data_IF_214084187898
#
_entry.id   IF_214084187898
#
_cell.length_a   1.000
_cell.length_b   1.000
_cell.length_c   1.000
_cell.angle_alpha   90.00
_cell.angle_beta   90.00
_cell.angle_gamma   90.00
#
_symmetry.space_group_name_H-M   'P 1'
#
loop_
_entity.id
_entity.type
_entity.pdbx_description
1 polymer ?
#
# COMPACT_ATOMS: atom_id res chain seq x y z
N UNK A 1 32.15 -5.82 -10.23
CA UNK A 1 31.88 -4.59 -9.27
C UNK A 1 30.97 -5.27 -8.09
N UNK A 2 30.94 -4.31 -6.94
CA UNK A 2 30.16 -5.43 -5.51
C UNK A 2 28.61 -5.27 -6.61
N UNK A 3 27.99 -6.57 -6.40
CA UNK A 3 26.59 -6.38 -6.49
C UNK A 3 25.60 -5.75 -5.92
N UNK A 4 24.46 -5.25 -6.82
CA UNK A 4 23.46 -4.50 -6.17
C UNK A 4 22.78 -5.81 -4.81
N UNK A 5 22.60 -5.07 -3.70
CA UNK A 5 21.99 -6.16 -2.31
C UNK A 5 20.33 -5.38 -2.45
N UNK A 6 19.38 -7.03 -2.52
CA UNK A 6 18.30 -6.82 -2.71
C UNK A 6 17.65 -7.42 -1.35
N UNK A 7 16.64 -6.82 -0.18
CA UNK A 7 15.56 -7.22 0.38
C UNK A 7 14.06 -7.38 -0.60
N UNK A 8 13.71 -8.29 -0.13
CA UNK A 8 12.17 -8.20 -0.87
C UNK A 8 11.03 -8.53 0.50
N UNK A 9 10.24 -7.61 0.72
CA UNK A 9 8.82 -8.27 1.59
C UNK A 9 7.32 -8.47 0.34
N UNK A 10 6.82 -9.94 0.55
CA UNK A 10 6.00 -9.99 -0.26
C UNK A 10 5.04 -11.15 0.29
N UNK A 11 3.62 -11.38 0.56
CA UNK A 11 3.22 -12.45 1.55
C UNK A 11 3.06 -13.39 0.60
N UNK A 12 3.43 -13.48 -0.75
CA UNK A 12 2.63 -14.71 -1.94
C UNK A 12 4.55 -15.16 -2.07
N UNK A 13 4.58 -16.68 -1.62
CA UNK A 13 5.61 -17.00 -1.67
C UNK A 13 6.21 -17.45 -2.80
N UNK A 14 4.98 -17.33 -3.83
CA UNK A 14 5.15 -17.56 -5.45
C UNK A 14 6.39 -16.69 -5.89
N UNK A 15 5.81 -15.38 -5.60
CA UNK A 15 6.00 -14.28 -5.95
C UNK A 15 7.75 -14.32 -5.49
N UNK A 16 8.06 -14.34 -4.11
CA UNK A 16 9.40 -14.64 -3.59
C UNK A 16 9.96 -15.32 -3.93
N UNK A 17 9.23 -16.69 -4.38
CA UNK A 17 10.10 -17.68 -5.21
C UNK A 17 10.96 -17.28 -6.68
N UNK A 18 10.11 -16.88 -7.31
CA UNK A 18 10.25 -16.06 -8.73
C UNK A 18 11.04 -14.84 -8.69
N UNK A 19 11.04 -13.76 -7.79
CA UNK A 19 12.00 -12.95 -7.76
C UNK A 19 13.57 -13.66 -7.17
N UNK A 20 13.70 -14.28 -6.38
CA UNK A 20 14.77 -15.26 -5.82
C UNK A 20 15.44 -16.17 -7.03
N UNK A 21 14.86 -16.49 -8.65
CA UNK A 21 15.45 -17.33 -9.07
C UNK A 21 15.88 -15.93 -10.14
N UNK A 22 15.18 -14.88 -10.15
CA UNK A 22 15.53 -14.13 -11.45
C UNK A 22 17.13 -13.13 -10.53
N UNK A 23 17.07 -13.09 -9.61
CA UNK A 23 18.23 -12.50 -8.97
C UNK A 23 19.31 -13.02 -8.89
N UNK A 24 19.03 -14.89 -9.12
CA UNK A 24 20.37 -15.80 -9.05
C UNK A 24 20.98 -16.07 -10.56
N UNK A 25 19.95 -15.85 -11.28
CA UNK A 25 19.96 -15.68 -12.64
C UNK A 25 21.56 -14.45 -13.14
N UNK A 26 20.86 -13.18 -12.11
CA UNK A 26 21.81 -12.11 -12.63
C UNK A 26 22.80 -11.99 -11.89
N UNK A 27 24.07 -12.11 -12.05
CA UNK A 27 25.26 -11.82 -10.96
C UNK A 27 25.69 -10.71 -10.64
N UNK A 28 25.22 -9.67 -11.13
CA UNK A 28 25.03 -8.36 -10.44
C UNK A 28 24.05 -7.71 -9.49
N UNK A 29 23.15 -8.86 -9.16
CA UNK A 29 21.91 -8.97 -8.29
C UNK A 29 22.92 -9.43 -7.47
N UNK A 30 21.87 -9.97 -5.72
CA UNK A 30 21.88 -10.34 -5.07
C UNK A 30 20.56 -10.12 -3.72
N UNK A 31 19.86 -11.21 -3.80
CA UNK A 31 18.91 -11.09 -2.55
C UNK A 31 19.83 -11.48 -1.12
N UNK A 32 19.36 -11.07 -0.62
CA UNK A 32 20.32 -10.44 1.29
C UNK A 32 19.29 -11.00 2.20
N UNK A 33 17.85 -10.48 1.38
CA UNK A 33 16.80 -10.89 3.08
C UNK A 33 15.61 -11.13 1.85
N UNK A 34 14.55 -12.13 2.65
CA UNK A 34 13.02 -11.97 2.44
C UNK A 34 12.46 -11.73 4.12
N UNK A 35 11.31 -11.18 3.38
CA UNK A 35 10.04 -11.01 4.26
C UNK A 35 8.78 -11.29 4.01
N UNK A 36 7.42 -11.97 4.37
CA UNK A 36 6.32 -12.31 4.39
C UNK A 36 5.40 -10.74 5.01
N UNK A 37 5.51 -10.22 6.18
CA UNK A 37 4.48 -9.46 6.92
C UNK A 37 5.50 -8.00 7.07
N UNK A 38 4.93 -6.75 7.25
CA UNK A 38 5.33 -5.50 7.55
C UNK A 38 6.08 -5.76 8.94
N UNK A 39 5.83 -6.03 10.18
CA UNK A 39 6.56 -6.29 11.25
C UNK A 39 8.25 -6.59 10.67
N UNK A 40 8.86 -7.56 10.02
CA UNK A 40 9.47 -8.23 8.96
C UNK A 40 10.46 -6.71 8.32
N UNK A 41 9.70 -5.69 8.13
CA UNK A 41 10.33 -4.67 6.76
C UNK A 41 11.88 -3.59 8.05
N UNK A 42 11.57 -3.45 9.13
CA UNK A 42 12.34 -2.86 9.56
C UNK A 42 13.49 -4.10 10.51
N UNK A 43 13.83 -5.42 10.67
CA UNK A 43 14.84 -6.40 11.30
C UNK A 43 15.59 -6.37 9.75
N UNK A 44 15.26 -6.44 8.94
CA UNK A 44 15.72 -7.25 7.66
C UNK A 44 16.54 -6.11 7.31
N UNK A 45 15.92 -4.20 7.18
CA UNK A 45 16.29 -3.03 6.94
C UNK A 45 17.60 -3.23 7.77
N UNK A 46 17.65 -3.16 8.95
CA UNK A 46 18.71 -2.75 9.84
C UNK A 46 19.90 -4.17 9.62
N UNK A 47 19.22 -5.04 9.09
CA UNK A 47 20.60 -6.31 9.53
C UNK A 47 21.34 -6.65 8.04
N UNK A 48 20.41 -6.08 6.94
CA UNK A 48 21.08 -5.71 5.82
C UNK A 48 21.63 -4.57 4.88
N UNK A 49 21.22 -3.95 5.55
CA UNK A 49 21.52 -2.70 4.96
C UNK A 49 20.99 -2.53 3.39
N UNK A 50 20.11 -2.79 2.57
CA UNK A 50 20.13 -3.20 0.99
C UNK A 50 20.54 -2.00 0.31
N UNK A 51 21.08 -2.49 -0.51
CA UNK A 51 20.33 -0.97 -1.89
C UNK A 51 19.17 -0.68 -2.36
N UNK A 52 18.61 -2.20 -2.81
CA UNK A 52 17.24 -2.18 -3.12
C UNK A 52 16.29 -2.52 -2.07
N UNK A 53 15.17 -2.33 -1.63
CA UNK A 53 13.51 -3.12 -1.34
C UNK A 53 12.83 -3.14 -2.03
N UNK A 54 12.24 -4.09 -2.72
CA UNK A 54 11.29 -4.86 -2.99
C UNK A 54 9.88 -4.75 -2.24
N UNK A 55 8.62 -4.09 -2.08
CA UNK A 55 7.92 -3.78 -1.52
C UNK A 55 6.67 -4.36 -2.16
N UNK A 56 5.65 -5.15 -1.53
CA UNK A 56 4.29 -5.91 -2.04
C UNK A 56 3.60 -4.93 -0.85
N UNK A 57 2.74 -3.79 -1.14
CA UNK A 57 1.39 -3.34 -0.09
C UNK A 57 0.26 -4.13 0.04
N UNK A 58 -0.09 -5.51 -0.52
CA UNK A 58 -1.36 -6.24 -0.32
C UNK A 58 -1.08 -7.17 0.88
N UNK A 59 0.23 -6.70 1.17
CA UNK A 59 0.55 -7.84 2.68
C UNK A 59 0.20 -7.75 4.45
N UNK A 60 -0.10 -8.80 5.53
CA UNK A 60 -0.48 -8.21 6.25
C UNK A 60 0.97 -8.02 7.39
N UNK A 61 0.50 -6.90 8.32
CA UNK A 61 1.15 -6.45 8.98
C UNK A 61 2.04 -7.59 10.18
N UNK A 62 1.70 -8.36 10.28
CA UNK A 62 2.00 -9.39 11.35
C UNK A 62 1.83 -10.58 10.78
N UNK A 63 2.29 -11.94 11.60
CA UNK A 63 1.78 -12.99 11.45
C UNK A 63 0.48 -13.54 11.98
N UNK A 64 0.03 -12.73 13.07
CA UNK A 64 -1.20 -13.47 13.89
C UNK A 64 -2.53 -13.64 13.41
N UNK A 65 -3.15 -12.61 12.18
CA UNK A 65 -3.89 -13.07 11.07
C UNK A 65 -3.50 -13.16 10.01
N UNK A 66 -3.80 -14.32 9.18
CA UNK A 66 -3.49 -15.06 8.02
C UNK A 66 -4.09 -13.73 6.63
N UNK A 67 -4.96 -13.11 6.56
CA UNK A 67 -5.31 -12.26 5.91
C UNK A 67 -4.88 -10.37 6.00
N UNK A 68 -4.34 -10.39 5.16
CA UNK A 68 -4.03 -8.28 4.49
C UNK A 68 -4.96 -7.81 4.46
N UNK A 69 -5.89 -8.26 5.48
CA UNK A 69 -7.12 -7.28 5.23
C UNK A 69 -7.60 -6.69 6.38
N UNK A 70 -8.09 -5.04 6.37
CA UNK A 70 -8.74 -4.97 7.98
C UNK A 70 -7.40 -4.34 8.50
N UNK A 71 -7.64 -4.93 9.87
CA UNK A 71 -6.42 -4.29 11.18
C UNK A 71 -5.51 -4.55 11.06
N UNK A 72 -4.96 -5.99 10.40
CA UNK A 72 -3.71 -6.58 10.10
C UNK A 72 -3.20 -5.79 8.45
N UNK A 73 -3.72 -5.42 8.04
CA UNK A 73 -2.95 -4.84 6.41
C UNK A 73 -1.60 -3.73 6.79
N UNK A 74 -1.01 -4.17 5.58
CA UNK A 74 0.85 -3.23 6.23
C UNK A 74 0.49 -1.62 5.77
N UNK A 75 0.52 -0.97 6.11
CA UNK A 75 0.51 0.40 6.37
C UNK A 75 1.68 0.97 5.26
N UNK A 76 1.43 1.12 3.94
CA UNK A 76 2.25 1.62 3.13
C UNK A 76 3.20 3.12 3.09
N UNK A 77 2.20 3.53 3.48
CA UNK A 77 2.47 5.33 3.51
C UNK A 77 2.93 5.30 4.69
N UNK A 78 2.34 4.80 6.06
CA UNK A 78 3.43 5.46 6.67
C UNK A 78 4.84 4.82 7.23
N UNK A 79 4.79 3.74 6.34
CA UNK A 79 6.31 2.96 6.34
C UNK A 79 7.09 3.63 5.37
N UNK A 80 6.48 4.36 4.52
CA UNK A 80 7.45 5.12 3.08
C UNK A 80 7.76 6.23 3.71
N UNK A 81 7.32 6.88 4.74
CA UNK A 81 7.86 8.00 5.57
C UNK A 81 8.80 7.31 6.96
N UNK A 82 8.63 6.50 7.21
CA UNK A 82 9.63 6.01 8.32
C UNK A 82 11.15 5.31 7.50
N UNK A 83 10.72 4.51 5.95
CA UNK A 83 11.74 4.20 5.26
C UNK A 83 12.88 5.73 4.90
N UNK A 84 11.84 6.36 4.46
CA UNK A 84 12.68 8.18 4.26
C UNK A 84 13.68 8.80 4.70
N UNK A 85 12.89 8.44 6.14
CA UNK A 85 14.01 9.06 7.76
C UNK A 85 14.84 8.48 8.34
N UNK A 86 15.23 7.34 8.12
CA UNK A 86 15.78 5.96 8.95
C UNK A 86 16.54 5.38 8.02
N UNK A 87 16.03 5.13 6.33
CA UNK A 87 17.10 4.57 5.38
C UNK A 87 17.06 5.42 4.23
N UNK A 88 17.35 6.41 3.98
CA UNK A 88 17.47 7.39 2.97
C UNK A 88 18.38 6.83 1.71
N UNK A 89 18.93 5.96 2.29
CA UNK A 89 19.57 5.67 0.92
C UNK A 89 19.23 4.53 0.31
N UNK A 90 18.30 2.90 0.95
CA UNK A 90 17.06 2.54 0.65
C UNK A 90 16.75 2.59 -0.90
N UNK A 91 16.77 2.24 -2.01
CA UNK A 91 16.16 2.51 -2.94
C UNK A 91 14.81 1.61 -3.07
N UNK A 92 13.39 2.18 -2.96
CA UNK A 92 12.31 1.56 -2.92
C UNK A 92 11.39 1.51 -4.38
N UNK A 93 11.16 0.22 -4.33
CA UNK A 93 9.99 -0.31 -5.70
C UNK A 93 9.16 -0.84 -5.12
N UNK A 94 8.01 -0.35 -5.63
CA UNK A 94 7.02 -1.37 -5.25
C UNK A 94 6.51 -2.07 -5.75
N UNK A 95 6.11 -3.78 -5.21
CA UNK A 95 5.54 -4.69 -6.49
C UNK A 95 3.93 -5.19 -6.12
N UNK A 96 3.00 -4.47 -6.79
CA UNK A 96 1.97 -5.03 -6.48
C UNK A 96 0.99 -5.42 -7.12
N UNK A 97 -0.57 -5.73 -6.76
CA UNK A 97 -1.08 -5.93 -8.31
C UNK A 97 -1.85 -5.37 -8.37
N UNK A 98 -1.77 -4.51 -7.24
CA UNK A 98 -2.91 -2.83 -7.95
C UNK A 98 -1.72 -1.60 -8.10
N UNK A 99 -2.93 -0.97 -8.92
CA UNK A 99 -2.54 0.81 -8.96
C UNK A 99 -3.59 0.92 -9.32
N UNK A 100 -3.50 2.14 -8.17
CA UNK A 100 -4.11 3.04 -8.45
C UNK A 100 -3.66 4.24 -8.52
N UNK A 101 -3.79 5.33 -9.09
CA UNK A 101 -2.97 6.40 -9.65
C UNK A 101 -3.03 7.40 -8.31
N UNK A 102 -3.48 7.70 -7.36
CA UNK A 102 -3.14 8.00 -6.15
C UNK A 102 -2.59 7.69 -5.21
N UNK A 103 -2.52 6.16 -5.22
CA UNK A 103 -1.56 5.65 -4.29
C UNK A 103 0.01 5.33 -5.00
N UNK A 104 -0.17 5.32 -6.54
CA UNK A 104 1.42 5.64 -7.20
C UNK A 104 1.88 7.08 -6.70
N UNK A 105 1.14 8.10 -6.85
CA UNK A 105 1.33 9.17 -7.33
C UNK A 105 1.94 9.78 -5.31
N UNK A 106 1.43 9.24 -4.63
CA UNK A 106 1.58 9.42 -2.87
C UNK A 106 2.81 8.20 -3.01
N UNK A 107 3.16 7.59 -3.42
CA UNK A 107 4.47 6.65 -3.19
C UNK A 107 5.18 7.32 -3.98
N UNK A 108 5.58 8.45 -5.19
CA UNK A 108 6.46 8.96 -5.72
C UNK A 108 6.52 10.16 -4.97
N UNK A 109 5.63 10.58 -4.43
CA UNK A 109 5.84 11.96 -3.64
C UNK A 109 6.90 11.32 -2.31
N UNK A 110 6.56 10.45 -1.51
CA UNK A 110 7.45 9.60 -0.47
C UNK A 110 8.58 9.35 -0.85
N UNK A 111 8.94 9.26 -2.18
CA UNK A 111 10.61 8.72 -2.82
C UNK A 111 10.52 8.00 -2.97
N UNK A 112 9.54 7.05 -3.56
CA UNK A 112 9.35 5.41 -4.54
C UNK A 112 10.11 6.03 -5.65
N UNK A 113 11.34 5.34 -5.97
CA UNK A 113 11.80 5.56 -7.46
C UNK A 113 11.01 4.24 -8.49
N UNK A 114 10.57 3.17 -8.19
CA UNK A 114 10.17 2.05 -8.76
C UNK A 114 8.40 1.77 -8.44
N UNK A 115 7.58 1.47 -9.54
CA UNK A 115 6.49 0.61 -9.33
C UNK A 115 6.18 -0.03 -10.48
N UNK A 116 5.78 -1.46 -9.98
CA UNK A 116 5.93 -2.68 -10.90
C UNK A 116 4.48 -3.36 -10.60
N UNK A 117 3.36 -3.19 -11.56
CA UNK A 117 2.60 -4.25 -11.69
C UNK A 117 2.97 -5.91 -11.48
N UNK A 118 2.21 -6.70 -10.61
CA UNK A 118 2.82 -8.10 -10.72
C UNK A 118 1.67 -8.93 -11.76
N UNK A 119 0.80 -8.30 -12.35
CA UNK A 119 0.10 -8.73 -13.39
C UNK A 119 0.89 -8.48 -14.96
N UNK A 120 1.71 -7.24 -14.94
CA UNK A 120 2.74 -7.38 -16.11
C UNK A 120 3.63 -8.28 -16.22
N UNK A 121 4.32 -8.71 -16.93
CA UNK A 121 5.28 -9.39 -16.93
C UNK A 121 6.54 -9.19 -16.41
N UNK A 122 6.50 -8.83 -14.75
CA UNK A 122 7.28 -8.16 -14.31
C UNK A 122 8.80 -8.87 -13.71
N UNK A 123 8.31 -10.04 -13.94
CA UNK A 123 9.67 -10.98 -14.29
C UNK A 123 10.67 -10.32 -15.06
N UNK A 124 10.41 -9.91 -16.44
CA UNK A 124 11.07 -9.42 -17.36
C UNK A 124 11.93 -7.87 -17.51
N UNK A 125 11.01 -7.24 -16.37
CA UNK A 125 11.56 -6.03 -16.27
C UNK A 125 12.00 -5.61 -14.79
N UNK A 126 12.22 -6.75 -13.64
CA UNK A 126 12.40 -6.55 -12.51
C UNK A 126 14.44 -5.90 -12.40
N UNK A 127 14.85 -6.74 -13.25
CA UNK A 127 16.20 -6.31 -13.17
C UNK A 127 16.45 -5.11 -13.83
N UNK A 128 15.89 -4.70 -14.97
CA UNK A 128 16.34 -3.26 -15.40
C UNK A 128 15.69 -2.14 -14.90
N UNK A 129 14.54 -2.19 -13.74
CA UNK A 129 13.87 -1.41 -12.85
C UNK A 129 15.02 -1.43 -11.69
N UNK A 130 15.74 -2.89 -11.36
CA UNK A 130 16.52 -2.05 -10.07
C UNK A 130 17.66 -1.73 -10.44
N UNK A 131 18.41 -1.67 -12.04
CA UNK A 131 19.51 -0.88 -12.37
C UNK A 131 18.97 0.57 -12.89
N UNK A 132 17.93 0.68 -13.32
CA UNK A 132 17.55 2.15 -13.31
C UNK A 132 17.11 2.75 -12.15
N UNK A 133 16.47 2.20 -10.96
CA UNK A 133 16.38 2.85 -9.74
C UNK A 133 17.92 3.41 -9.02
N UNK A 134 18.82 2.48 -9.12
CA UNK A 134 19.98 2.10 -8.79
C UNK A 134 21.20 3.72 -9.29
N UNK A 135 20.49 4.15 -10.59
CA UNK A 135 21.36 5.01 -11.43
C UNK A 135 20.62 6.21 -11.04
N UNK A 136 19.60 6.37 -10.34
CA UNK A 136 18.56 7.67 -9.65
C UNK A 136 17.47 8.01 -10.63
N UNK A 137 17.00 6.99 -11.44
CA UNK A 137 16.35 7.14 -12.94
C UNK A 137 14.81 6.69 -11.95
N UNK A 138 13.56 6.74 -11.92
CA UNK A 138 12.30 6.49 -11.77
C UNK A 138 12.17 5.11 -12.81
N UNK A 139 11.44 4.43 -12.47
CA UNK A 139 10.98 2.88 -13.43
C UNK A 139 9.41 2.66 -12.82
N UNK A 140 8.74 2.34 -13.90
CA UNK A 140 7.34 2.30 -13.90
C UNK A 140 6.85 0.92 -14.92
N UNK A 141 6.25 -0.08 -14.50
CA UNK A 141 6.13 -1.00 -15.48
C UNK A 141 4.97 0.17 -16.48
N UNK A 142 4.62 -0.88 -17.39
CA UNK A 142 3.53 -0.18 -18.96
C UNK A 142 2.06 -0.09 -18.30
N UNK A 143 1.74 -0.90 -17.16
CA UNK A 143 0.40 -0.36 -16.98
C UNK A 143 0.37 0.39 -15.74
N UNK A 144 1.14 0.43 -14.89
CA UNK A 144 1.69 2.15 -14.01
C UNK A 144 1.77 2.95 -14.89
N UNK A 145 2.75 2.81 -15.73
CA UNK A 145 2.21 4.19 -16.95
C UNK A 145 1.27 4.54 -17.42
N UNK A 146 0.45 3.73 -17.86
CA UNK A 146 -0.74 3.96 -18.57
C UNK A 146 -1.77 4.63 -17.18
N UNK A 147 -1.73 4.00 -16.07
CA UNK A 147 -2.20 4.87 -14.86
C UNK A 147 -2.32 6.02 -14.60
N UNK A 148 -0.84 6.44 -14.89
CA UNK A 148 -0.34 7.71 -14.51
C UNK A 148 -0.63 8.54 -16.19
N UNK A 149 -0.72 8.00 -17.23
CA UNK A 149 -1.39 8.78 -18.04
C UNK A 149 -2.63 9.10 -19.05
N UNK A 150 -3.37 8.84 -17.66
CA UNK A 150 -4.76 8.92 -17.79
C UNK A 150 -5.32 10.02 -17.53
N UNK A 151 -6.11 10.85 -17.99
CA UNK A 151 -6.27 12.35 -17.66
C UNK A 151 -6.94 12.21 -15.47
N UNK A 152 -6.44 12.62 -15.03
CA UNK A 152 -6.93 12.99 -13.75
C UNK A 152 -8.40 12.88 -13.79
N UNK A 153 -8.93 11.72 -13.07
CA UNK A 153 -10.22 11.93 -13.55
C UNK A 153 -11.10 12.23 -12.15
N UNK A 154 -10.36 13.10 -11.71
CA UNK A 154 -11.05 13.97 -10.33
C UNK A 154 -12.58 14.43 -10.62
N UNK A 155 -12.70 14.21 -11.27
CA UNK A 155 -14.30 14.90 -11.81
C UNK A 155 -15.83 13.58 -12.01
N UNK A 156 -15.55 12.53 -11.94
CA UNK A 156 -16.11 11.26 -12.35
C UNK A 156 -16.58 10.41 -11.07
N UNK A 157 -15.36 10.26 -10.33
CA UNK A 157 -15.38 9.45 -9.32
C UNK A 157 -16.75 9.65 -8.03
N UNK A 158 -17.99 9.60 -8.69
CA UNK A 158 -19.00 9.22 -7.85
C UNK A 158 -18.77 8.25 -7.03
N UNK A 159 -18.69 8.57 -5.64
CA UNK A 159 -19.35 7.86 -4.58
C UNK A 159 -20.81 7.87 -4.09
N UNK A 160 -21.75 6.93 -4.12
CA UNK A 160 -23.00 7.09 -3.68
C UNK A 160 -23.62 7.90 -2.49
N UNK A 161 -24.18 8.63 -2.15
CA UNK A 161 -24.36 9.23 -0.76
C UNK A 161 -24.25 7.93 -0.08
N UNK A 162 -24.67 6.88 0.06
CA UNK A 162 -24.42 5.79 0.90
C UNK A 162 -23.05 5.13 1.10
N UNK A 163 -22.57 5.42 0.02
CA UNK A 163 -20.76 5.02 0.13
C UNK A 163 -20.09 5.89 0.87
N UNK A 164 -20.81 6.98 0.39
CA UNK A 164 -19.99 8.56 1.45
C UNK A 164 -20.14 7.89 2.67
N UNK A 165 -21.57 7.88 2.90
CA UNK A 165 -21.82 7.78 4.73
C UNK A 165 -21.51 6.49 5.32
N UNK A 166 -21.06 5.45 4.87
CA UNK A 166 -20.73 4.57 4.89
C UNK A 166 -19.03 4.14 5.19
N UNK A 167 -18.26 4.63 4.41
CA UNK A 167 -16.64 5.11 4.49
C UNK A 167 -16.56 6.17 5.43
N UNK A 168 -17.35 7.54 5.88
CA UNK A 168 -16.81 8.56 6.41
C UNK A 168 -17.03 8.05 8.28
N UNK A 169 -18.89 7.11 8.60
CA UNK A 169 -18.40 6.26 9.67
C UNK A 169 -17.17 5.74 10.12
N UNK A 170 -16.48 4.48 9.02
CA UNK A 170 -15.61 3.55 9.49
C UNK A 170 -14.48 4.68 9.75
N UNK A 171 -14.49 5.53 8.84
CA UNK A 171 -13.14 6.53 9.18
C UNK A 171 -13.23 7.20 10.40
N UNK A 172 -14.47 7.86 10.90
CA UNK A 172 -14.85 8.14 12.39
C UNK A 172 -14.34 7.30 13.35
N UNK A 173 -14.76 6.42 13.38
CA UNK A 173 -14.60 5.56 14.25
C UNK A 173 -13.64 4.37 13.88
N UNK A 174 -12.49 3.80 13.61
CA UNK A 174 -11.48 3.27 13.12
C UNK A 174 -11.55 1.70 14.13
N UNK A 175 -12.17 2.03 15.00
CA UNK A 175 -11.85 1.32 16.39
C UNK A 175 -12.95 0.00 16.50
N UNK A 176 -13.67 0.71 15.88
CA UNK A 176 -15.08 -0.25 15.89
C UNK A 176 -14.74 -1.34 14.62
N UNK A 177 -16.25 -2.61 14.65
CA UNK A 177 -16.30 -3.90 13.85
C UNK A 177 -16.98 -3.69 12.88
N UNK A 178 -16.43 -4.15 11.89
CA UNK A 178 -17.94 -3.52 10.48
C UNK A 178 -19.45 -4.14 11.10
N UNK A 179 -19.36 -5.16 12.17
CA UNK A 179 -20.83 -5.16 12.80
C UNK A 179 -21.19 -4.11 13.87
N UNK A 180 -20.67 -3.51 14.51
CA UNK A 180 -20.99 -2.17 15.15
C UNK A 180 -21.13 -1.07 14.44
N UNK A 181 -20.57 -1.28 12.86
CA UNK A 181 -21.08 0.07 12.26
C UNK A 181 -22.34 -0.41 11.35
N UNK A 182 -21.75 -1.57 11.51
CA UNK A 182 -23.44 -2.11 10.64
C UNK A 182 -24.85 -1.79 11.71
N UNK A 183 -24.81 -1.50 13.24
CA UNK A 183 -25.74 -1.23 13.96
C UNK A 183 -26.12 0.16 13.92
N UNK A 184 -25.01 0.77 14.09
CA UNK A 184 -25.04 2.82 13.90
C UNK A 184 -25.12 2.87 12.56
N UNK A 185 -25.35 2.78 11.27
CA UNK A 185 -26.43 2.41 10.41
C UNK A 185 -27.10 2.13 9.67
N UNK A 186 -27.77 1.31 10.78
CA UNK A 186 -29.41 0.67 10.30
C UNK A 186 -28.97 -0.29 9.20
N UNK A 187 -27.89 -1.22 9.07
CA UNK A 187 -27.71 -1.91 8.10
C UNK A 187 -26.99 -3.57 8.28
N UNK A 188 -27.38 -4.12 7.63
CA UNK A 188 -26.31 -6.09 7.87
C UNK A 188 -25.36 -5.44 7.79
N UNK A 189 -23.99 -5.97 8.42
CA UNK A 189 -22.81 -6.67 8.25
C UNK A 189 -22.39 -6.59 6.85
N UNK A 190 -23.33 -7.63 6.67
CA UNK A 190 -22.54 -8.21 5.07
C UNK A 190 -23.20 -6.39 4.37
N UNK A 191 -24.05 -5.90 4.30
CA UNK A 191 -24.29 -4.83 3.86
C UNK A 191 -23.24 -4.06 3.94
N UNK A 192 -22.53 -3.55 4.59
CA UNK A 192 -20.98 -2.48 4.75
C UNK A 192 -20.23 -3.06 3.95
N UNK A 193 -19.47 -5.13 4.12
CA UNK A 193 -18.97 -5.19 3.38
C UNK A 193 -19.06 -5.33 1.91
N UNK A 194 -20.12 -5.66 1.53
CA UNK A 194 -20.69 -5.33 0.46
C UNK A 194 -20.71 -3.54 -0.01
N UNK A 195 -20.83 -2.67 0.60
CA UNK A 195 -20.51 -0.99 -0.10
C UNK A 195 -18.94 -1.31 -0.01
N UNK A 196 -18.25 -1.78 0.71
CA UNK A 196 -16.95 -0.95 0.88
C UNK A 196 -15.94 -2.37 -0.29
N UNK A 197 -16.66 -3.27 -0.84
CA UNK A 197 -15.90 -3.60 -1.88
C UNK A 197 -16.58 -2.73 -3.02
N UNK A 198 -17.58 -2.15 -3.22
CA UNK A 198 -17.94 -1.31 -4.45
C UNK A 198 -16.95 -0.06 -4.29
N UNK A 199 -17.09 0.50 -3.01
CA UNK A 199 -15.90 1.20 -2.90
C UNK A 199 -14.81 1.35 -3.44
N UNK A 200 -14.10 0.19 -2.77
CA UNK A 200 -12.90 -0.19 -3.31
C UNK A 200 -12.64 -0.02 -4.65
N UNK A 201 -14.03 -0.56 -5.48
CA UNK A 201 -13.57 -0.78 -7.01
C UNK A 201 -13.72 0.47 -7.78
N UNK A 202 -14.63 1.30 -7.15
CA UNK A 202 -14.70 2.61 -8.03
C UNK A 202 -13.20 4.01 -7.02
N UNK A 203 -12.74 3.21 -6.17
CA UNK A 203 -11.71 4.04 -5.96
C UNK A 203 -10.85 3.39 -6.24
N UNK A 204 -10.39 2.37 -7.05
CA UNK A 204 -9.44 1.96 -7.29
C UNK A 204 -8.63 1.28 -6.58
N UNK A 205 -9.04 0.83 -5.41
CA UNK A 205 -8.17 0.50 -4.55
C UNK A 205 -8.30 -0.52 -3.74
N UNK A 206 -7.19 -1.32 -2.84
CA UNK A 206 -7.46 -2.78 -2.30
C UNK A 206 -7.76 -2.96 -0.64
N UNK A 207 -7.54 -1.77 -0.03
CA UNK A 207 -7.70 -1.93 0.90
C UNK A 207 -8.71 -0.55 2.20
N UNK A 208 -9.27 -0.43 3.01
CA UNK A 208 -9.63 0.22 3.74
C UNK A 208 -9.04 2.03 3.85
N UNK A 209 -8.30 1.61 4.23
CA UNK A 209 -6.81 2.66 4.22
C UNK A 209 -7.01 3.51 3.27
N UNK A 210 -6.41 2.87 2.30
CA UNK A 210 -6.20 3.75 1.00
C UNK A 210 -7.80 4.08 0.27
N UNK A 211 -8.64 3.20 0.70
CA UNK A 211 -9.99 4.04 0.35
C UNK A 211 -10.56 5.39 1.17
N UNK A 212 -10.15 5.17 2.66
CA UNK A 212 -10.10 6.39 3.64
C UNK A 212 -9.26 7.68 2.61
N UNK A 213 -7.91 7.35 2.50
CA UNK A 213 -6.80 7.99 1.79
C UNK A 213 -7.03 9.22 0.72
N UNK A 214 -7.95 7.63 -0.14
CA UNK A 214 -8.52 8.48 -1.22
C UNK A 214 -9.69 9.09 -1.52
N UNK A 215 -10.79 8.88 -0.51
CA UNK A 215 -12.15 9.68 -0.36
C UNK A 215 -11.48 11.27 0.01
N UNK A 216 -10.41 11.33 0.99
CA UNK A 216 -10.25 12.42 1.81
C UNK A 216 -9.15 13.33 0.27
N UNK A 217 -8.46 13.11 0.15
CA UNK A 217 -8.15 13.59 -1.06
C UNK A 217 -8.69 13.90 -2.48
N UNK A 218 -9.55 13.33 -2.16
CA UNK A 218 -10.54 13.67 -3.39
C UNK A 218 -11.82 14.64 -2.95
N UNK A 219 -11.49 14.87 -1.49
CA UNK A 219 -12.99 16.02 -0.75
C UNK A 219 -14.51 14.79 -1.10
N UNK A 220 -14.38 13.68 -1.05
CA UNK A 220 -15.68 12.81 -0.92
C UNK A 220 -15.72 12.46 0.53
N UNK A 221 -15.02 12.89 1.45
CA UNK A 221 -15.45 12.43 2.21
C UNK A 221 -14.61 13.82 3.50
N UNK A 222 -14.86 14.23 4.56
CA UNK A 222 -14.00 14.66 5.55
C UNK A 222 -13.90 13.81 6.82
N UNK A 223 -12.41 14.46 7.61
CA UNK A 223 -12.44 13.51 8.90
C UNK A 223 -12.43 14.83 10.15
N UNK A 224 -13.39 14.97 10.39
CA UNK A 224 -13.93 15.77 11.72
C UNK A 224 -12.78 15.59 12.72
N UNK A 225 -11.99 16.46 13.48
CA UNK A 225 -11.64 16.40 14.54
C UNK A 225 -12.45 16.50 15.49
N UNK A 226 -13.72 17.05 15.33
CA UNK A 226 -14.54 17.09 16.21
C UNK A 226 -15.58 16.25 17.61
N UNK A 227 -14.91 14.97 17.51
CA UNK A 227 -15.80 14.08 18.47
C UNK A 227 -14.67 13.86 19.66
N UNK A 228 -13.59 13.82 19.71
CA UNK A 228 -12.29 13.64 21.19
C UNK A 228 -12.04 14.43 21.94
N UNK A 229 -12.90 15.68 22.34
CA UNK A 229 -12.91 16.85 22.56
C UNK A 229 -14.08 16.59 24.06
N UNK A 230 -15.21 15.64 23.92
CA UNK A 230 -16.56 16.01 24.79
C UNK A 230 -16.28 15.17 26.01
N UNK A 231 -15.49 14.53 26.33
CA UNK A 231 -15.33 13.76 27.82
C UNK A 231 -14.40 14.00 28.91
N UNK A 232 -13.79 15.23 29.14
CA UNK A 232 -13.68 16.01 30.54
C UNK A 232 -13.99 16.73 31.45
N UNK A 233 -15.63 17.27 31.43
CA UNK A 233 -16.16 17.98 31.66
C UNK A 233 -17.46 17.51 32.20
N UNK A 234 -17.24 16.64 33.27
CA UNK A 234 -18.72 16.20 34.19
C UNK A 234 -18.24 14.88 35.00
N UNK A 235 -16.87 15.27 35.73
CA UNK A 235 -16.74 14.81 36.83
C UNK A 235 -16.62 15.98 37.85
N UNK A 236 -17.11 17.04 38.52
CA UNK A 236 -16.79 17.51 39.36
C UNK A 236 -18.14 17.79 40.55
#
# INVERSE_FOLDING_TARGET
>A
MKPITVVTLDDHHLVREGIRRLLDEDPTLKLVGEGWVGEQLEPLLAQHQPDVLLLDVGMPQTTAEPSGQGENAFRLLPALVQLQQRYPEVRVIIVSQYASQVLIESAIELGVRGYLLKSDVFSRYLADAIRAVMRGERYFSEGVSRQLAMPDYRGEIQLTQRHREVLQAIAAAPELTYAQHADRLGISEHTVSHHLRQIFARLTVSNLTAAIVNAVRLGLITLDERESAGREEEIG
#
